data_IF_952837417015
#
_entry.id   IF_952837417015
#
_cell.length_a   1.000
_cell.length_b   1.000
_cell.length_c   1.000
_cell.angle_alpha   90.00
_cell.angle_beta   90.00
_cell.angle_gamma   90.00
#
_symmetry.space_group_name_H-M   'P 1'
#
loop_
_entity.id
_entity.type
_entity.pdbx_description
1 polymer ?
#
# COMPACT_ATOMS: atom_id res chain seq x y z
N UNK A 1 0.76 2.46 18.28
CA UNK A 1 1.28 1.43 17.49
C UNK A 1 1.86 1.66 16.02
N UNK A 2 3.33 0.84 15.74
CA UNK A 2 4.62 1.18 15.15
C UNK A 2 4.19 0.17 14.25
N UNK A 3 3.83 0.23 12.84
CA UNK A 3 3.46 -0.63 11.93
C UNK A 3 5.10 -0.42 11.11
N UNK A 4 5.35 -1.63 11.09
CA UNK A 4 6.60 -1.53 9.98
C UNK A 4 6.51 -2.01 8.89
N UNK A 5 6.78 -1.69 7.97
CA UNK A 5 6.35 -2.62 6.59
C UNK A 5 7.67 -2.39 5.80
N UNK A 6 7.85 -3.59 5.11
CA UNK A 6 9.26 -3.65 4.50
C UNK A 6 9.11 -4.70 3.44
N UNK A 7 8.71 -4.03 2.10
CA UNK A 7 8.80 -4.34 0.73
C UNK A 7 10.24 -4.96 0.24
N UNK A 8 9.98 -5.62 -1.02
CA UNK A 8 11.36 -5.89 -1.89
C UNK A 8 10.64 -6.18 -2.96
N UNK A 9 11.81 -5.58 -4.18
CA UNK A 9 11.94 -5.54 -5.36
C UNK A 9 10.66 -4.75 -6.54
N UNK A 10 9.98 -4.21 -5.47
CA UNK A 10 8.87 -3.61 -6.03
C UNK A 10 8.98 -2.10 -6.89
N UNK A 11 8.40 -1.41 -7.87
CA UNK A 11 8.43 -0.09 -7.89
C UNK A 11 7.37 0.73 -6.83
N UNK A 12 6.60 0.01 -6.45
CA UNK A 12 5.46 0.84 -5.71
C UNK A 12 5.00 -0.30 -4.57
N UNK A 13 4.98 0.16 -3.35
CA UNK A 13 4.51 -0.75 -2.36
C UNK A 13 3.47 -0.43 -1.96
N UNK A 14 2.44 -1.16 -2.04
CA UNK A 14 1.01 -0.51 -0.98
C UNK A 14 0.40 -1.29 -0.24
N UNK A 15 -0.19 -0.97 0.56
CA UNK A 15 -0.61 -1.24 2.03
C UNK A 15 -2.39 -0.69 2.21
N UNK A 16 -3.24 -1.41 2.27
CA UNK A 16 -4.53 -1.19 2.82
C UNK A 16 -4.67 -1.64 4.25
N UNK A 17 -5.87 -0.61 4.31
CA UNK A 17 -6.40 -1.16 6.47
C UNK A 17 -8.37 -1.16 5.94
N UNK A 18 -8.56 -1.71 6.18
CA UNK A 18 -10.47 -1.57 6.24
C UNK A 18 -11.27 -1.68 7.62
N UNK A 19 -11.94 -0.30 7.48
CA UNK A 19 -12.41 -0.33 9.10
C UNK A 19 -13.72 -1.42 8.89
N UNK A 20 -14.72 -1.69 9.71
CA UNK A 20 -16.16 -2.15 9.68
C UNK A 20 -17.17 -1.69 9.23
N UNK A 21 -16.69 -0.33 8.80
CA UNK A 21 -17.68 1.09 8.28
C UNK A 21 -17.58 1.40 7.18
N UNK A 22 -16.48 0.25 5.88
CA UNK A 22 -16.08 0.27 4.92
C UNK A 22 -15.40 1.71 4.41
N UNK A 23 -14.78 2.33 5.61
CA UNK A 23 -13.90 3.17 5.03
C UNK A 23 -12.84 2.37 5.36
N UNK A 24 -11.58 2.98 5.06
CA UNK A 24 -10.37 2.58 4.35
C UNK A 24 -9.28 3.70 4.22
N UNK A 25 -7.79 2.77 4.97
CA UNK A 25 -6.57 4.12 4.75
C UNK A 25 -5.97 3.20 3.82
N UNK A 26 -5.49 4.10 2.70
CA UNK A 26 -4.37 3.60 1.80
C UNK A 26 -3.06 4.17 1.73
N UNK A 27 -1.93 3.22 1.99
CA UNK A 27 -0.52 4.01 1.93
C UNK A 27 0.27 3.29 1.06
N UNK A 28 0.90 4.32 -0.11
CA UNK A 28 1.35 3.81 -0.81
C UNK A 28 3.03 4.18 -0.54
N UNK A 29 4.39 3.21 -0.87
CA UNK A 29 5.48 4.13 -0.87
C UNK A 29 6.54 3.56 -2.15
N UNK A 30 7.55 5.18 -2.45
CA UNK A 30 7.99 4.41 -3.29
C UNK A 30 9.72 3.93 -2.72
N UNK A 31 10.69 3.68 -3.42
CA UNK A 31 11.75 2.98 -3.08
C UNK A 31 12.63 4.70 -2.80
N UNK A 32 12.72 5.65 -3.02
CA UNK A 32 12.70 6.87 -2.97
C UNK A 32 12.13 7.54 -1.58
N UNK A 33 11.63 7.30 -1.14
CA UNK A 33 10.55 7.81 -0.01
C UNK A 33 9.07 8.82 -0.35
N UNK A 34 9.42 8.85 -1.26
CA UNK A 34 8.28 9.29 -1.94
C UNK A 34 6.83 8.35 -1.76
N UNK A 35 5.59 8.67 -0.95
CA UNK A 35 4.19 8.70 -0.95
C UNK A 35 3.45 9.10 -1.20
N UNK A 36 2.24 8.21 -1.01
CA UNK A 36 0.63 8.73 -0.86
C UNK A 36 -0.18 8.27 0.08
N UNK A 37 -0.77 9.22 0.58
CA UNK A 37 -1.37 8.47 2.33
C UNK A 37 -2.82 8.88 1.27
N UNK A 38 -3.79 8.16 1.78
CA UNK A 38 -5.55 8.69 1.30
C UNK A 38 -5.93 7.73 2.54
N UNK A 39 -7.59 8.72 2.50
CA UNK A 39 -8.74 7.69 3.58
C UNK A 39 -9.81 8.47 2.73
N UNK A 40 -10.25 6.92 2.79
CA UNK A 40 -11.29 6.92 1.33
C UNK A 40 -12.64 6.59 2.11
N UNK A 41 -13.59 7.05 2.01
CA UNK A 41 -14.92 6.78 2.63
C UNK A 41 -15.79 6.16 1.73
N UNK A 42 -16.07 4.51 2.00
CA UNK A 42 -16.12 4.05 1.44
C UNK A 42 -15.53 3.53 0.20
N UNK A 43 -16.04 2.38 -1.27
CA UNK A 43 -14.79 1.95 -2.15
C UNK A 43 -14.94 3.71 -3.31
N UNK A 44 -13.71 3.92 -3.51
CA UNK A 44 -13.44 4.81 -4.19
C UNK A 44 -13.40 5.49 -3.86
N UNK A 45 -13.88 6.76 -2.69
CA UNK A 45 -14.31 7.94 -2.13
C UNK A 45 -13.12 8.05 -1.03
N UNK A 46 -12.24 9.30 -2.32
CA UNK A 46 -10.43 9.40 -1.56
C UNK A 46 -11.60 10.71 -0.81
N UNK A 47 -11.74 10.73 0.23
CA UNK A 47 -11.95 12.44 1.60
C UNK A 47 -10.65 13.40 1.66
N UNK A 48 -9.82 12.48 1.98
CA UNK A 48 -8.32 12.87 2.18
C UNK A 48 -7.07 12.47 1.48
N UNK A 49 -6.31 13.13 1.69
CA UNK A 49 -5.35 13.32 0.37
C UNK A 49 -4.01 13.74 0.36
N UNK A 50 -2.48 12.86 0.04
CA UNK A 50 -1.08 13.18 0.46
C UNK A 50 -1.26 13.52 2.29
N UNK A 51 -1.70 12.75 3.25
CA UNK A 51 -1.11 13.11 4.22
C UNK A 51 -0.15 12.83 4.66
N UNK A 52 0.86 13.57 5.84
CA UNK A 52 2.36 13.43 5.39
C UNK A 52 2.19 12.12 6.36
N UNK A 53 3.87 11.69 6.51
CA UNK A 53 4.11 10.10 6.87
C UNK A 53 5.47 10.25 6.84
N UNK A 54 5.64 9.74 7.90
CA UNK A 54 7.34 9.40 8.03
C UNK A 54 7.97 8.35 7.34
N UNK A 55 9.19 8.30 6.59
CA UNK A 55 9.32 6.82 5.46
C UNK A 55 10.57 7.35 5.54
N UNK A 56 11.42 6.86 5.82
CA UNK A 56 12.49 5.94 5.57
C UNK A 56 12.84 4.93 4.57
N UNK A 57 13.45 5.09 3.70
CA UNK A 57 13.90 3.51 2.65
C UNK A 57 15.45 3.57 2.58
N UNK A 58 16.10 2.40 2.43
CA UNK A 58 17.36 1.72 2.00
C UNK A 58 16.93 0.96 0.94
N UNK A 59 17.97 1.34 -0.46
CA UNK A 59 18.61 0.87 -1.74
C UNK A 59 19.23 -0.20 -1.92
N UNK A 60 19.27 -1.49 -1.90
CA UNK A 60 20.24 -2.30 -2.26
C UNK A 60 20.28 -2.40 -3.78
N UNK A 61 21.61 -1.60 -4.30
CA UNK A 61 21.90 -1.37 -5.80
C UNK A 61 21.96 -3.44 -6.24
N UNK A 62 23.08 -3.95 -5.49
CA UNK A 62 23.39 -5.21 -5.84
C UNK A 62 22.31 -6.76 -5.54
N UNK A 63 21.57 -6.22 -4.37
CA UNK A 63 20.46 -7.43 -4.48
C UNK A 63 19.30 -6.83 -5.17
N UNK A 64 19.15 -5.84 -5.71
CA UNK A 64 18.38 -5.35 -6.86
C UNK A 64 16.91 -5.09 -6.17
N UNK A 65 16.92 -4.53 -4.42
CA UNK A 65 15.79 -4.68 -3.68
C UNK A 65 16.02 -2.96 -3.06
N UNK A 66 14.90 -2.72 -2.03
CA UNK A 66 14.86 -1.63 -1.47
C UNK A 66 13.82 -2.00 -0.45
N UNK A 67 14.24 -1.61 0.87
CA UNK A 67 13.44 -1.33 1.97
C UNK A 67 12.79 -0.28 2.66
N UNK A 68 11.23 -0.27 2.87
CA UNK A 68 10.48 0.86 3.30
C UNK A 68 10.46 0.80 4.92
N UNK A 69 9.98 1.72 5.24
CA UNK A 69 10.00 1.76 6.96
C UNK A 69 9.06 3.35 6.80
N UNK A 70 7.56 3.03 7.20
CA UNK A 70 6.57 4.25 7.22
C UNK A 70 5.62 4.21 8.39
N UNK A 71 6.21 5.30 9.50
CA UNK A 71 5.10 5.38 10.22
C UNK A 71 3.83 6.25 10.18
N UNK A 72 2.67 5.11 10.52
CA UNK A 72 1.84 5.45 9.73
C UNK A 72 0.72 6.21 11.38
N UNK A 73 0.54 7.38 11.69
CA UNK A 73 0.04 8.20 12.65
C UNK A 73 -1.70 6.87 13.46
N UNK A 74 -1.31 6.58 14.39
CA UNK A 74 -2.86 5.69 14.50
C UNK A 74 -4.27 6.94 14.66
N UNK A 75 -4.19 7.85 14.16
CA UNK A 75 -5.38 8.57 13.88
C UNK A 75 -5.85 9.10 12.46
N UNK A 76 -4.99 7.89 11.54
CA UNK A 76 -5.33 8.03 10.12
C UNK A 76 -6.01 6.49 9.84
N UNK A 77 -5.92 5.31 10.75
CA UNK A 77 -6.81 4.44 10.32
C UNK A 77 -8.25 4.90 10.85
N UNK A 78 -9.09 3.80 9.87
CA UNK A 78 -10.08 3.69 10.05
C UNK A 78 -10.77 3.14 11.26
N UNK A 79 -12.21 3.04 11.85
CA UNK A 79 -12.98 2.61 12.99
C UNK A 79 -12.73 1.33 12.90
N UNK A 80 -12.20 0.65 13.82
CA UNK A 80 -12.10 -0.81 13.55
C UNK A 80 -11.56 -1.30 12.97
N UNK A 81 -9.82 -1.56 12.07
CA UNK A 81 -9.52 -1.96 11.67
C UNK A 81 -10.04 -3.95 11.34
N UNK A 82 -10.67 -4.65 10.75
CA UNK A 82 -11.03 -5.80 10.23
C UNK A 82 -10.08 -6.68 9.36
N UNK A 83 -9.61 -5.78 8.37
CA UNK A 83 -8.79 -6.52 7.63
C UNK A 83 -7.72 -5.24 6.92
N UNK A 84 -6.28 -6.38 6.64
CA UNK A 84 -5.19 -5.83 5.57
C UNK A 84 -5.49 -5.89 4.73
N UNK A 85 -4.44 -5.59 3.81
CA UNK A 85 -3.68 -6.33 2.85
C UNK A 85 -2.26 -5.61 2.08
N UNK A 86 -1.63 -6.38 1.59
CA UNK A 86 -0.63 -5.42 0.81
C UNK A 86 -0.46 -5.62 -0.37
N UNK A 87 0.16 -5.14 -1.39
CA UNK A 87 0.38 -5.14 -2.82
C UNK A 87 1.75 -4.80 -2.95
N UNK A 88 2.39 -5.19 -4.54
CA UNK A 88 3.61 -4.93 -4.69
C UNK A 88 2.90 -5.00 -6.21
N UNK A 89 3.64 -3.79 -7.28
CA UNK A 89 3.69 -4.18 -8.47
C UNK A 89 5.34 -4.17 -9.13
N UNK A 90 5.25 -4.72 -10.05
CA UNK A 90 6.99 -4.87 -10.49
C UNK A 90 6.85 -4.92 -12.20
N UNK A 91 7.56 -4.62 -13.14
CA UNK A 91 7.60 -4.41 -14.32
C UNK A 91 7.06 -3.03 -14.78
N UNK A 92 7.17 -3.58 -16.60
CA UNK A 92 5.86 -2.06 -16.97
C UNK A 92 5.39 -3.10 -18.24
N UNK A 93 4.07 -2.61 -18.01
CA UNK A 93 3.46 -2.78 -19.63
C UNK A 93 2.97 -4.48 -19.64
N UNK A 94 3.31 -5.04 -20.67
CA UNK A 94 3.01 -6.49 -20.68
C UNK A 94 3.77 -7.16 -19.83
N UNK A 95 5.04 -7.15 -19.12
CA UNK A 95 5.75 -7.60 -18.04
C UNK A 95 5.12 -7.18 -17.21
N UNK A 96 4.04 -6.41 -16.25
CA UNK A 96 3.51 -6.00 -15.40
C UNK A 96 3.14 -7.28 -14.33
N UNK A 97 3.62 -7.96 -13.51
CA UNK A 97 3.22 -8.17 -12.04
C UNK A 97 2.62 -7.85 -10.91
N UNK A 98 1.56 -7.98 -10.30
CA UNK A 98 1.01 -7.79 -9.62
C UNK A 98 1.06 -8.86 -8.54
N UNK A 99 1.43 -8.54 -7.32
CA UNK A 99 1.59 -8.99 -6.47
C UNK A 99 0.82 -8.69 -4.99
N UNK A 100 0.65 -9.61 -4.05
CA UNK A 100 -0.24 -9.42 -2.81
C UNK A 100 0.02 -10.46 -1.89
N UNK A 101 -0.25 -9.94 -0.84
CA UNK A 101 0.05 -10.87 0.66
C UNK A 101 -0.94 -11.88 0.74
N UNK A 102 -2.37 -11.06 0.39
CA UNK A 102 -3.47 -11.90 0.23
C UNK A 102 -4.16 -12.20 -0.96
N UNK A 103 -4.25 -13.22 -1.73
CA UNK A 103 -4.67 -13.03 -3.11
C UNK A 103 -6.07 -13.03 -3.85
N UNK A 104 -6.54 -12.54 -4.28
CA UNK A 104 -7.89 -12.66 -4.60
C UNK A 104 -8.47 -13.62 -5.10
N UNK A 105 -9.33 -15.03 -5.56
CA UNK A 105 -9.52 -15.90 -6.20
C UNK A 105 -9.60 -15.76 -7.15
N UNK A 106 -8.61 -16.64 -8.33
CA UNK A 106 -8.78 -16.49 -9.97
C UNK A 106 -9.95 -16.50 -10.76
N UNK A 107 -10.51 -15.72 -11.41
CA UNK A 107 -11.24 -15.63 -12.01
C UNK A 107 -12.57 -14.81 -11.53
N UNK A 108 -12.16 -14.51 -10.58
CA UNK A 108 -13.28 -13.79 -10.33
C UNK A 108 -13.69 -12.45 -10.37
N UNK A 109 -12.54 -11.91 -10.97
CA UNK A 109 -12.50 -10.24 -11.44
C UNK A 109 -11.59 -10.02 -12.55
N UNK A 110 -12.20 -9.69 -13.53
CA UNK A 110 -11.97 -9.35 -14.70
C UNK A 110 -10.53 -8.42 -14.71
N UNK A 111 -10.33 -8.11 -14.21
CA UNK A 111 -8.97 -6.66 -13.89
C UNK A 111 -9.27 -5.98 -12.65
N UNK A 112 -7.97 -5.39 -12.53
CA UNK A 112 -8.02 -4.23 -11.22
C UNK A 112 -8.29 -3.00 -11.44
N UNK A 113 -9.56 -2.94 -10.82
CA UNK A 113 -10.48 -1.57 -10.20
C UNK A 113 -8.97 -0.42 -10.23
N UNK A 114 -8.91 0.62 -11.37
CA UNK A 114 -7.86 1.83 -11.72
C UNK A 114 -8.63 3.02 -11.80
#
# INVERSE_FOLDING_TARGET
MLTVLRFAVCKWGCVLFLGDDEDYLEVEVSPFGHHIVLLLKGRGNAVNFCLPLKVTTRIDKEAKTWTGIAHIPSTYFPKNVTKFNAYAIHGKDETRTYMSLYPAPKGQHEGPNL
#
